data_IF_261095244021
#
_entry.id   IF_261095244021
#
_cell.length_a   1.000
_cell.length_b   1.000
_cell.length_c   1.000
_cell.angle_alpha   90.00
_cell.angle_beta   90.00
_cell.angle_gamma   90.00
#
_symmetry.space_group_name_H-M   'P 1'
#
loop_
_entity.id
_entity.type
_entity.pdbx_description
1 polymer ?
#
# COMPACT_ATOMS: atom_id res chain seq x y z
N UNK A 1 -14.79 -11.59 -18.65
CA UNK A 1 -14.95 -10.09 -17.65
C UNK A 1 -13.68 -9.69 -17.13
N UNK A 2 -12.73 -9.89 -18.17
CA UNK A 2 -11.40 -8.63 -17.93
C UNK A 2 -11.00 -8.13 -19.03
N UNK A 3 -12.09 -7.79 -20.32
CA UNK A 3 -12.20 -6.71 -20.97
C UNK A 3 -12.66 -5.31 -20.41
N UNK A 4 -13.61 -5.65 -20.00
CA UNK A 4 -14.66 -4.08 -19.22
C UNK A 4 -13.46 -3.62 -18.42
N UNK A 5 -12.70 -3.60 -17.95
CA UNK A 5 -11.50 -2.68 -17.16
C UNK A 5 -10.74 -2.26 -17.79
N UNK A 6 -9.99 -2.48 -19.26
CA UNK A 6 -9.46 -1.73 -19.86
C UNK A 6 -10.59 -0.30 -20.58
N UNK A 7 -11.59 -1.24 -20.92
CA UNK A 7 -12.64 -0.17 -21.28
C UNK A 7 -12.83 1.03 -20.32
N UNK A 8 -13.15 0.70 -18.76
CA UNK A 8 -13.49 1.52 -17.66
C UNK A 8 -11.62 2.64 -17.65
N UNK A 9 -10.43 2.09 -18.30
CA UNK A 9 -9.29 3.04 -18.04
C UNK A 9 -9.53 3.97 -18.88
N UNK A 10 -9.93 3.92 -20.32
CA UNK A 10 -10.73 4.78 -21.12
C UNK A 10 -11.31 5.70 -21.21
N UNK A 11 -12.82 5.05 -20.72
CA UNK A 11 -13.60 5.99 -19.95
C UNK A 11 -13.29 6.75 -18.68
N UNK A 12 -12.07 6.45 -18.13
CA UNK A 12 -11.69 7.10 -17.01
C UNK A 12 -10.88 8.43 -17.46
N UNK A 13 -9.91 8.01 -18.74
CA UNK A 13 -8.86 8.82 -19.62
C UNK A 13 -9.78 9.79 -20.38
N UNK A 14 -11.01 9.75 -20.81
CA UNK A 14 -12.16 10.30 -21.43
C UNK A 14 -12.65 11.97 -20.57
N UNK A 15 -12.61 11.44 -19.23
CA UNK A 15 -13.22 12.35 -18.29
C UNK A 15 -14.72 11.43 -17.32
N UNK A 16 -14.83 10.27 -17.66
CA UNK A 16 -16.05 9.51 -17.44
C UNK A 16 -15.48 9.58 -15.64
N UNK A 17 -16.73 10.49 -14.77
CA UNK A 17 -16.32 10.53 -12.93
C UNK A 17 -16.70 8.94 -12.73
N UNK A 18 -17.66 8.69 -13.31
CA UNK A 18 -18.19 6.94 -12.93
C UNK A 18 -17.21 5.56 -13.33
N UNK A 19 -16.32 6.12 -13.92
CA UNK A 19 -15.31 4.93 -14.85
C UNK A 19 -14.33 5.09 -13.70
N UNK A 20 -13.87 5.71 -12.75
CA UNK A 20 -12.38 5.81 -11.77
C UNK A 20 -13.59 4.97 -10.90
N UNK A 21 -14.87 5.50 -10.30
CA UNK A 21 -15.54 4.67 -9.15
C UNK A 21 -15.43 2.72 -9.25
N UNK A 22 -16.11 2.92 -10.53
CA UNK A 22 -16.42 1.35 -11.45
C UNK A 22 -15.02 0.31 -11.06
N UNK A 23 -13.72 1.10 -11.52
CA UNK A 23 -12.46 0.30 -11.07
C UNK A 23 -12.40 -0.16 -9.86
N UNK A 24 -12.72 1.13 -9.27
CA UNK A 24 -12.32 0.98 -7.37
C UNK A 24 -13.45 0.07 -6.95
N UNK A 25 -14.72 0.08 -6.99
CA UNK A 25 -15.54 -1.10 -6.36
C UNK A 25 -15.10 -2.54 -6.96
N UNK A 26 -14.53 -2.52 -8.29
CA UNK A 26 -14.09 -3.78 -8.93
C UNK A 26 -12.94 -4.33 -8.24
N UNK A 27 -11.98 -3.51 -7.38
CA UNK A 27 -10.76 -4.21 -7.35
C UNK A 27 -10.11 -3.58 -5.75
N UNK A 28 -11.14 -2.75 -5.49
CA UNK A 28 -10.88 -2.46 -3.41
C UNK A 28 -10.82 -4.01 -2.89
N UNK A 29 -11.73 -4.65 -2.53
CA UNK A 29 -12.00 -5.87 -2.12
C UNK A 29 -10.71 -6.78 -2.13
N UNK A 30 -10.04 -6.69 -3.24
CA UNK A 30 -9.20 -7.76 -3.89
C UNK A 30 -8.05 -7.46 -3.32
N UNK A 31 -7.87 -6.13 -3.46
CA UNK A 31 -6.19 -5.54 -2.89
C UNK A 31 -6.42 -5.12 -1.33
N UNK A 32 -7.74 -4.56 -0.91
CA UNK A 32 -7.68 -5.14 0.79
C UNK A 32 -7.07 -7.14 1.05
N UNK A 33 -7.76 -7.39 0.81
CA UNK A 33 -7.37 -9.16 0.61
C UNK A 33 -6.20 -9.40 0.91
N UNK A 34 -4.95 -8.67 -0.41
CA UNK A 34 -3.74 -8.74 -1.11
C UNK A 34 -2.94 -8.09 0.09
N UNK A 35 -3.19 -7.24 0.63
CA UNK A 35 -2.66 -6.51 1.93
C UNK A 35 -2.71 -7.36 2.90
N UNK A 36 -4.05 -7.53 3.54
CA UNK A 36 -3.70 -8.61 4.57
C UNK A 36 -3.47 -9.32 4.72
N UNK A 37 -3.44 -10.12 3.37
CA UNK A 37 -2.38 -11.41 3.13
C UNK A 37 -0.81 -11.21 3.52
N UNK A 38 -0.37 -10.10 3.01
CA UNK A 38 0.85 -9.67 3.24
C UNK A 38 1.33 -9.11 4.94
N UNK A 39 0.07 -8.67 5.13
CA UNK A 39 0.36 -8.24 6.63
C UNK A 39 0.27 -9.22 7.28
N UNK A 40 1.45 -10.07 8.14
CA UNK A 40 1.24 -10.87 8.89
C UNK A 40 0.37 -10.58 10.40
N UNK A 41 -0.03 -11.44 11.00
CA UNK A 41 -0.48 -10.96 12.37
C UNK A 41 -0.09 -10.00 13.02
N UNK A 42 1.20 -10.04 13.19
CA UNK A 42 2.64 -9.55 14.19
C UNK A 42 2.38 -8.07 13.53
N UNK A 43 2.17 -7.72 12.32
CA UNK A 43 2.31 -6.14 11.52
C UNK A 43 0.77 -6.02 11.81
N UNK A 44 -0.41 -6.72 11.65
CA UNK A 44 -1.78 -6.03 11.55
C UNK A 44 -2.16 -4.82 12.34
N UNK A 45 -0.97 -4.67 13.45
CA UNK A 45 -1.44 -3.73 14.64
C UNK A 45 -1.26 -2.57 13.90
N UNK A 46 0.21 -2.41 13.37
CA UNK A 46 0.32 -1.04 12.90
C UNK A 46 0.39 -0.38 11.19
N UNK A 47 -0.33 -1.47 10.70
CA UNK A 47 -0.86 -0.83 8.93
C UNK A 47 -2.10 -1.56 8.96
N UNK A 48 -2.68 -0.63 8.52
CA UNK A 48 -4.18 -0.78 8.45
C UNK A 48 -4.20 -0.89 6.43
N UNK A 49 -4.51 -1.90 6.21
CA UNK A 49 -4.80 -3.04 4.89
C UNK A 49 -5.95 -1.75 4.43
N UNK A 50 -6.45 -0.81 4.65
CA UNK A 50 -7.47 0.05 3.78
C UNK A 50 -6.70 0.93 3.59
N UNK A 51 -5.80 1.98 4.57
CA UNK A 51 -5.39 3.38 4.68
C UNK A 51 -4.36 2.31 3.04
N UNK A 52 -3.37 1.63 3.06
CA UNK A 52 -2.97 0.83 2.20
C UNK A 52 -3.15 0.91 0.48
N UNK A 53 -4.64 0.35 0.48
CA UNK A 53 -5.72 0.19 -0.77
C UNK A 53 -5.81 1.50 -1.33
N UNK A 54 -6.39 2.27 -0.07
CA UNK A 54 -6.76 3.59 -0.69
C UNK A 54 -5.12 4.83 -1.11
N UNK A 55 -4.46 4.52 -0.31
CA UNK A 55 -2.84 5.18 -0.60
C UNK A 55 -2.38 4.78 -2.33
N UNK A 56 -2.97 3.20 -2.21
CA UNK A 56 -2.57 2.71 -3.35
C UNK A 56 -3.29 2.88 -4.58
N UNK A 57 -4.62 3.12 -4.62
CA UNK A 57 -5.44 3.92 -5.79
C UNK A 57 -5.16 5.46 -5.91
N UNK A 58 -4.85 6.07 -5.06
CA UNK A 58 -4.69 7.53 -5.38
C UNK A 58 -3.61 7.70 -6.21
N UNK A 59 -2.61 6.60 -5.91
CA UNK A 59 -0.60 6.52 -6.61
C UNK A 59 -1.35 6.36 -8.08
N UNK A 60 -2.20 5.31 -8.17
CA UNK A 60 -3.19 4.39 -9.49
C UNK A 60 -3.63 5.75 -10.08
N UNK A 61 -4.72 6.68 -9.92
CA UNK A 61 -5.61 7.48 -10.74
C UNK A 61 -4.20 8.43 -10.79
N UNK A 62 -3.06 8.96 -10.51
CA UNK A 62 -2.38 10.05 -10.74
C UNK A 62 -1.51 9.33 -11.80
N UNK A 63 -1.37 7.98 -11.53
CA UNK A 63 -0.52 7.56 -13.13
C UNK A 63 -1.40 7.34 -14.01
N UNK A 64 -2.78 6.97 -14.05
CA UNK A 64 -3.22 6.91 -14.94
C UNK A 64 -3.65 7.78 -16.14
N UNK A 65 -3.64 9.58 -14.96
CA UNK A 65 -3.42 10.74 -15.54
C UNK A 65 -2.52 11.26 -16.24
N UNK A 66 -1.19 10.58 -16.07
CA UNK A 66 -0.18 10.71 -16.86
C UNK A 66 0.07 10.30 -18.13
N UNK A 67 -0.77 9.73 -18.41
CA UNK A 67 -0.71 8.65 -19.77
C UNK A 67 0.35 8.25 -20.25
N UNK A 68 1.16 7.62 -19.22
CA UNK A 68 2.64 6.77 -19.36
C UNK A 68 2.53 5.56 -19.10
N UNK A 69 1.15 5.24 -19.28
CA UNK A 69 0.76 3.36 -19.32
C UNK A 69 -0.06 2.74 -19.68
N UNK A 70 0.63 2.26 -21.49
CA UNK A 70 -0.53 1.66 -22.46
C UNK A 70 -0.86 0.58 -21.68
N UNK A 71 -1.98 -0.02 -21.99
CA UNK A 71 -2.93 -1.12 -21.14
C UNK A 71 -3.22 -1.97 -22.07
N UNK A 72 -2.17 -3.22 -22.96
CA UNK A 72 -2.28 -3.53 -24.03
C UNK A 72 -3.50 -5.47 -23.28
N UNK A 73 -3.70 -5.61 -22.11
CA UNK A 73 -3.87 -6.89 -22.02
C UNK A 73 -4.80 -6.65 -20.76
N UNK A 74 -5.83 -7.34 -20.77
CA UNK A 74 -6.77 -7.05 -19.21
C UNK A 74 -6.21 -8.14 -18.20
N UNK A 75 -5.72 -7.58 -17.40
CA UNK A 75 -5.41 -7.79 -16.36
C UNK A 75 -4.01 -6.95 -15.75
N UNK A 76 -3.13 -6.53 -17.15
CA UNK A 76 -1.96 -5.37 -16.41
C UNK A 76 -2.55 -4.26 -15.38
N UNK A 77 -3.46 -3.91 -15.33
CA UNK A 77 -4.19 -2.80 -14.77
C UNK A 77 -4.51 -3.38 -13.24
N UNK A 78 -4.68 -4.60 -12.74
CA UNK A 78 -4.56 -5.28 -11.20
C UNK A 78 -3.40 -5.52 -11.40
N UNK A 79 -2.31 -5.69 -12.10
CA UNK A 79 -0.80 -6.05 -11.92
C UNK A 79 -0.36 -4.33 -11.35
N UNK A 80 -0.22 -3.79 -11.94
CA UNK A 80 -0.14 -2.55 -11.18
C UNK A 80 -1.21 -1.93 -10.49
N UNK A 81 -2.28 -2.08 -10.11
CA UNK A 81 -2.60 -1.62 -8.94
C UNK A 81 -1.70 -2.83 -7.79
N UNK A 82 -1.64 -3.95 -7.85
CA UNK A 82 -1.07 -4.78 -6.86
C UNK A 82 -0.03 -4.49 -6.37
N UNK A 83 1.07 -4.14 -7.63
CA UNK A 83 2.42 -3.73 -7.36
C UNK A 83 2.79 -2.76 -6.53
N UNK A 84 1.60 -1.29 -6.63
CA UNK A 84 1.58 -0.17 -6.13
C UNK A 84 1.65 -0.22 -4.33
N UNK A 85 0.54 -1.26 -4.37
CA UNK A 85 -0.16 -1.96 -3.13
C UNK A 85 1.23 -2.39 -2.63
N UNK A 86 1.65 -3.75 -3.16
CA UNK A 86 2.91 -3.98 -2.31
C UNK A 86 4.23 -3.40 -2.12
N UNK A 87 4.46 -2.61 -2.79
CA UNK A 87 5.91 -1.48 -2.63
C UNK A 87 5.04 -0.66 -1.31
N UNK A 88 3.90 0.30 -1.28
CA UNK A 88 3.24 0.65 -0.10
C UNK A 88 3.40 0.28 1.07
N UNK A 89 3.01 -1.18 1.05
CA UNK A 89 2.82 -1.82 2.14
C UNK A 89 4.14 -1.87 2.63
N UNK A 90 5.46 -3.00 1.94
CA UNK A 90 6.84 -3.06 2.11
C UNK A 90 7.49 -1.82 2.51
N UNK A 91 7.32 -0.62 2.52
CA UNK A 91 7.66 0.54 2.69
C UNK A 91 7.24 0.86 3.97
N UNK A 92 6.39 0.48 4.24
CA UNK A 92 5.27 1.06 5.85
C UNK A 92 5.86 -0.02 6.75
N UNK A 93 6.15 -1.21 5.96
CA UNK A 93 6.63 -2.48 6.94
C UNK A 93 8.26 -1.61 7.59
N UNK A 94 8.92 -1.42 6.03
CA UNK A 94 10.36 -1.25 6.69
C UNK A 94 10.70 -0.15 7.47
N UNK A 95 9.47 1.21 7.06
CA UNK A 95 10.08 2.24 8.05
C UNK A 95 9.63 1.86 9.27
N UNK A 96 8.61 1.19 9.80
CA UNK A 96 8.21 1.07 11.52
C UNK A 96 9.16 -0.19 11.90
N UNK A 97 10.00 -1.25 11.30
CA UNK A 97 10.94 -2.50 11.51
C UNK A 97 11.90 -1.10 11.63
N UNK A 98 12.33 -0.35 11.18
CA UNK A 98 14.07 0.35 11.21
C UNK A 98 13.38 1.44 12.43
N UNK A 99 12.32 2.25 12.95
CA UNK A 99 12.10 2.96 14.35
C UNK A 99 12.31 2.11 15.72
N UNK A 100 11.64 1.26 15.00
CA UNK A 100 11.96 0.16 16.05
C UNK A 100 13.60 -0.49 16.40
N UNK A 101 14.19 -0.31 15.74
CA UNK A 101 16.04 -0.81 15.78
C UNK A 101 16.48 0.85 16.41
N UNK A 102 15.75 1.48 16.26
CA UNK A 102 16.62 3.22 16.33
C UNK A 102 15.96 3.07 18.33
N UNK A 103 14.69 2.91 18.19
CA UNK A 103 14.06 2.67 19.82
C UNK A 103 14.55 1.67 20.38
N UNK A 104 15.34 0.41 20.19
CA UNK A 104 15.75 -0.45 20.36
C UNK A 104 17.10 -0.29 21.25
N UNK A 105 17.84 0.15 20.56
CA UNK A 105 19.29 0.74 20.69
C UNK A 105 19.42 1.82 21.66
N UNK A 106 17.97 2.66 22.25
CA UNK A 106 18.13 3.91 22.79
C UNK A 106 18.07 3.10 24.59
N UNK A 107 17.89 2.17 24.93
CA UNK A 107 17.52 1.62 26.41
C UNK A 107 19.10 1.54 26.65
N UNK A 108 19.84 2.24 27.41
CA UNK A 108 21.40 1.99 28.13
C UNK A 108 20.29 1.42 29.64
N UNK A 109 20.23 0.32 29.95
CA UNK A 109 20.25 -0.68 30.81
C UNK A 109 21.49 -0.81 31.89
N UNK A 110 22.11 -0.41 32.89
CA UNK A 110 22.86 -0.71 33.72
C UNK A 110 24.43 -0.12 33.45
N UNK A 111 24.60 1.02 33.98
CA UNK A 111 26.00 1.21 34.52
C UNK A 111 25.44 1.08 36.42
N UNK A 112 26.12 0.24 36.97
CA UNK A 112 25.90 0.79 38.64
C UNK A 112 27.16 1.16 39.14
N UNK A 113 26.87 2.31 39.63
CA UNK A 113 27.83 2.93 40.13
C UNK A 113 26.98 3.97 41.30
N UNK A 114 27.39 4.32 42.62
CA UNK A 114 28.49 3.92 43.01
C UNK A 114 28.00 4.34 44.69
N UNK A 115 28.22 3.14 45.76
CA UNK A 115 27.60 3.29 47.26
C UNK A 115 28.06 4.13 47.54
N UNK A 116 27.62 5.55 48.21
CA UNK A 116 28.32 6.89 49.30
C UNK A 116 27.97 6.03 50.42
N UNK A 117 29.06 5.42 50.95
CA UNK A 117 28.73 5.50 52.62
C UNK A 117 29.25 6.45 53.60
N UNK A 118 28.78 6.85 54.17
CA UNK A 118 28.59 8.30 54.43
C UNK A 118 30.30 8.88 55.03
#
# INVERSE_FOLDING_TARGET
>A
MNEDSLLLVEQHRAGDPDAGEKIFRRYVVRLIGLVRNMLSAKLNSRVDPEDVAQSAFRSFFRCLKSDQYVFEKSGELWKLLAAIAVNKARRQIEFHTAVRRSVDLEHPQNAPELKYDP
#
